data_IF_706120107045
#
_entry.id   IF_706120107045
#
_cell.length_a   1.000
_cell.length_b   1.000
_cell.length_c   1.000
_cell.angle_alpha   90.00
_cell.angle_beta   90.00
_cell.angle_gamma   90.00
#
_symmetry.space_group_name_H-M   'P 1'
#
loop_
_entity.id
_entity.type
_entity.pdbx_description
1 polymer ?
#
# COMPACT_ATOMS: atom_id res chain seq x y z
N UNK A 1 16.97 4.42 20.76
CA UNK A 1 16.12 3.19 20.44
C UNK A 1 14.86 3.13 19.11
N UNK A 2 15.48 3.28 17.66
CA UNK A 2 14.67 3.92 16.98
C UNK A 2 14.79 2.33 15.71
N UNK A 3 15.46 1.18 15.93
CA UNK A 3 15.78 0.36 14.90
C UNK A 3 14.55 -0.97 15.39
N UNK A 4 14.12 -1.18 16.08
CA UNK A 4 13.09 -1.91 16.20
C UNK A 4 11.47 -1.12 15.61
N UNK A 5 11.50 0.04 15.90
CA UNK A 5 10.13 0.88 15.35
C UNK A 5 10.34 0.42 13.99
N UNK A 6 11.19 0.91 12.94
CA UNK A 6 11.49 1.11 11.40
C UNK A 6 11.34 -0.73 10.70
N UNK A 7 11.56 -1.76 11.81
CA UNK A 7 11.41 -3.21 11.52
C UNK A 7 10.10 -3.62 11.83
N UNK A 8 9.50 -3.00 12.48
CA UNK A 8 7.89 -3.08 12.69
C UNK A 8 7.33 -2.40 11.58
N UNK A 9 7.35 -1.13 11.09
CA UNK A 9 6.43 -0.26 10.01
C UNK A 9 7.00 -1.07 8.81
N UNK A 10 7.96 -1.67 8.31
CA UNK A 10 8.81 -2.45 7.10
C UNK A 10 7.52 -3.72 7.21
N UNK A 11 7.18 -4.25 8.52
CA UNK A 11 6.48 -5.33 8.45
C UNK A 11 5.02 -4.67 7.90
N UNK A 12 4.26 -3.85 9.03
CA UNK A 12 2.83 -3.37 8.95
C UNK A 12 2.95 -2.53 6.99
N UNK A 13 4.11 -2.22 6.27
CA UNK A 13 3.98 -2.03 5.35
C UNK A 13 3.51 -3.45 4.20
N UNK A 14 4.60 -4.09 4.60
CA UNK A 14 4.50 -5.05 3.77
C UNK A 14 2.89 -6.13 3.65
N UNK A 15 2.59 -6.21 4.84
CA UNK A 15 1.18 -6.60 5.13
C UNK A 15 0.03 -5.80 4.35
N UNK A 16 0.40 -4.49 4.45
CA UNK A 16 -0.70 -3.96 3.86
C UNK A 16 -0.74 -3.67 2.44
N UNK A 17 0.16 -3.95 1.30
CA UNK A 17 0.67 -3.72 0.23
C UNK A 17 -0.14 -5.20 0.00
N UNK A 18 0.28 -6.32 0.13
CA UNK A 18 -0.11 -7.36 0.21
C UNK A 18 -1.78 -7.63 0.16
N UNK A 19 -2.40 -7.04 1.72
CA UNK A 19 -3.88 -7.11 1.46
C UNK A 19 -4.40 -6.43 0.32
N UNK A 20 -3.82 -4.94 -0.19
CA UNK A 20 -4.42 -4.26 -1.08
C UNK A 20 -4.80 -4.75 -2.02
N UNK A 21 -3.49 -5.49 -2.45
CA UNK A 21 -3.84 -6.72 -3.84
C UNK A 21 -4.35 -7.64 -3.83
N UNK A 22 -5.26 -8.06 -2.85
CA UNK A 22 -5.75 -9.38 -2.14
C UNK A 22 -6.93 -8.67 -2.26
N UNK A 23 -7.69 -7.23 -2.12
CA UNK A 23 -8.47 -6.85 -2.10
C UNK A 23 -9.10 -6.42 -3.41
N UNK A 24 -7.78 -5.88 -3.85
CA UNK A 24 -8.39 -5.85 -6.23
C UNK A 24 -8.36 -6.90 -6.93
N UNK A 25 -7.84 -7.92 -6.63
CA UNK A 25 -8.15 -9.15 -6.77
C UNK A 25 -9.59 -9.94 -6.58
N UNK A 26 -9.91 -9.59 -4.99
CA UNK A 26 -11.13 -9.83 -5.27
C UNK A 26 -12.33 -9.19 -5.65
N UNK A 27 -11.98 -7.85 -5.83
CA UNK A 27 -12.91 -6.93 -6.36
C UNK A 27 -13.06 -7.08 -8.06
N UNK A 28 -12.74 -8.06 -8.61
CA UNK A 28 -12.96 -7.98 -9.95
C UNK A 28 -11.68 -7.60 -10.94
N UNK A 29 -10.67 -6.81 -10.18
CA UNK A 29 -9.30 -6.16 -10.49
C UNK A 29 -8.32 -7.19 -11.02
N UNK A 30 -8.40 -8.30 -10.84
CA UNK A 30 -7.02 -8.94 -10.63
C UNK A 30 -6.42 -9.07 -11.96
N UNK A 31 -6.64 -8.46 -12.89
CA UNK A 31 -6.10 -8.49 -14.47
C UNK A 31 -5.70 -7.21 -14.32
N UNK A 32 -6.05 -6.07 -13.54
CA UNK A 32 -5.94 -4.82 -13.99
C UNK A 32 -4.33 -4.34 -13.08
N UNK A 33 -3.70 -3.99 -13.86
CA UNK A 33 -2.45 -3.15 -13.82
C UNK A 33 -2.36 -1.69 -12.81
N UNK A 34 -3.52 -1.52 -12.95
CA UNK A 34 -3.89 -0.42 -11.68
C UNK A 34 -5.36 -0.26 -11.63
N UNK A 35 -5.60 -0.11 -10.47
CA UNK A 35 -6.72 -0.30 -9.44
C UNK A 35 -7.05 0.81 -8.61
N UNK A 36 -7.94 1.00 -8.35
CA UNK A 36 -8.54 1.90 -7.18
C UNK A 36 -8.95 1.41 -6.32
N UNK A 37 -9.11 1.62 -4.77
CA UNK A 37 -10.00 0.86 -3.51
C UNK A 37 -10.56 1.78 -3.33
N UNK A 38 -12.05 1.47 -2.61
CA UNK A 38 -13.08 1.92 -2.37
C UNK A 38 -13.01 2.97 -1.13
N UNK A 39 -13.47 4.15 -1.75
CA UNK A 39 -13.68 5.42 -0.56
C UNK A 39 -14.34 5.10 0.83
N UNK A 40 -15.07 3.54 0.53
CA UNK A 40 -15.51 3.02 1.73
C UNK A 40 -15.18 2.68 3.03
N UNK A 41 -13.68 2.20 2.62
CA UNK A 41 -12.65 1.15 3.66
C UNK A 41 -12.28 1.98 4.58
N UNK A 42 -12.44 2.32 5.51
CA UNK A 42 -11.42 3.25 6.46
C UNK A 42 -10.19 2.78 7.05
N UNK A 43 -9.34 3.32 7.44
CA UNK A 43 -8.11 3.25 8.19
C UNK A 43 -8.12 1.93 9.24
N UNK A 44 -9.18 2.36 10.32
CA UNK A 44 -9.70 1.31 11.28
C UNK A 44 -10.12 -0.30 10.39
N UNK A 45 -10.37 -0.54 9.51
CA UNK A 45 -10.74 -1.93 8.94
C UNK A 45 -9.38 -2.11 8.51
N UNK A 46 -8.78 -1.34 7.48
CA UNK A 46 -6.99 -1.99 7.15
C UNK A 46 -6.47 -2.19 8.37
N UNK A 47 -6.49 -1.65 9.60
CA UNK A 47 -5.63 -2.30 11.00
C UNK A 47 -6.27 -3.66 11.40
N UNK A 48 -8.02 -3.48 11.69
CA UNK A 48 -8.38 -4.94 11.74
C UNK A 48 -7.39 -5.97 10.89
N UNK A 49 -7.78 -5.67 9.23
CA UNK A 49 -7.40 -6.88 8.44
C UNK A 49 -5.96 -6.69 8.72
N UNK A 50 -5.07 -6.26 9.05
CA UNK A 50 -3.68 -6.40 8.95
C UNK A 50 -2.96 -6.23 10.30
N UNK A 51 -3.75 -6.77 11.22
CA UNK A 51 -3.42 -7.16 12.74
C UNK A 51 -2.63 -5.80 13.26
N UNK A 52 -2.78 -4.76 12.60
CA UNK A 52 -2.23 -3.37 14.05
C UNK A 52 -3.12 -2.32 14.19
N UNK A 53 -2.36 -1.09 14.71
CA UNK A 53 -3.11 -0.06 15.06
C UNK A 53 -3.61 0.69 13.81
N UNK A 54 -4.76 1.57 13.97
CA UNK A 54 -5.26 2.52 13.34
C UNK A 54 -3.80 3.59 12.65
N UNK A 55 -3.25 4.01 13.92
CA UNK A 55 -2.23 5.24 13.66
C UNK A 55 -1.12 4.21 13.01
N UNK A 56 -0.80 3.07 13.08
CA UNK A 56 0.18 2.31 12.36
C UNK A 56 -0.13 1.70 10.68
N UNK A 57 -1.47 1.93 10.67
CA UNK A 57 -2.08 2.01 9.04
C UNK A 57 -1.64 3.18 8.81
N UNK A 58 -2.11 4.51 9.28
CA UNK A 58 -2.07 5.70 8.83
C UNK A 58 -0.41 5.92 8.70
N UNK A 59 0.47 5.99 9.67
CA UNK A 59 2.12 6.06 8.87
C UNK A 59 2.55 5.12 7.91
N UNK A 60 2.05 3.90 7.41
CA UNK A 60 2.45 2.78 6.32
C UNK A 60 2.05 3.36 5.27
N UNK A 61 0.63 4.14 5.27
CA UNK A 61 0.20 4.68 4.03
C UNK A 61 1.04 5.64 3.62
N UNK A 62 0.87 6.66 4.54
CA UNK A 62 1.93 7.71 4.88
C UNK A 62 3.25 7.34 3.62
N UNK A 63 4.15 6.71 4.27
CA UNK A 63 5.58 6.23 4.25
C UNK A 63 5.21 5.61 2.77
N UNK A 64 4.10 4.30 2.03
CA UNK A 64 3.91 3.93 0.67
C UNK A 64 4.06 5.25 -0.38
N UNK A 65 3.38 6.32 0.02
CA UNK A 65 3.05 7.34 -0.53
C UNK A 65 4.25 7.96 -0.94
N UNK A 66 5.15 8.50 0.25
CA UNK A 66 6.33 8.87 0.07
C UNK A 66 7.27 7.63 -1.12
N UNK A 67 6.78 6.74 -0.85
CA UNK A 67 8.04 5.90 -1.37
C UNK A 67 7.60 5.47 -3.09
N UNK A 68 6.24 6.02 -3.31
CA UNK A 68 5.98 6.01 -4.65
C UNK A 68 5.07 4.29 -5.12
N UNK A 69 4.67 3.80 -4.05
CA UNK A 69 4.31 2.78 -3.62
C UNK A 69 2.89 2.47 -4.06
N UNK A 70 2.28 3.37 -3.32
CA UNK A 70 0.95 3.90 -3.30
C UNK A 70 0.18 5.64 -4.06
N UNK A 71 -0.63 5.29 -4.41
CA UNK A 71 -0.88 7.37 -4.52
C UNK A 71 -2.52 7.04 -4.14
N UNK A 72 -3.04 7.84 -4.80
CA UNK A 72 -4.11 8.77 -4.16
C UNK A 72 -4.49 9.27 -3.35
N UNK A 73 -5.83 10.39 -2.99
CA UNK A 73 -5.94 11.54 -2.35
C UNK A 73 -6.86 11.00 -1.05
N UNK A 74 -7.03 11.87 -0.25
CA UNK A 74 -7.73 11.55 1.47
C UNK A 74 -7.91 9.95 0.86
N UNK A 75 -9.31 8.99 1.27
CA UNK A 75 -9.60 8.35 0.82
C UNK A 75 -9.33 6.93 0.11
N UNK A 76 -9.33 7.79 -1.15
CA UNK A 76 -8.88 7.17 -2.29
C UNK A 76 -7.60 6.35 -2.25
N UNK A 77 -7.08 4.89 -2.38
CA UNK A 77 -6.14 4.47 -2.74
C UNK A 77 -6.06 4.05 -4.06
N UNK A 78 -4.84 4.29 -4.63
CA UNK A 78 -4.60 3.54 -5.94
C UNK A 78 -3.11 2.58 -5.53
N UNK A 79 -3.70 2.00 -6.36
CA UNK A 79 -2.59 0.67 -6.83
C UNK A 79 -2.24 0.64 -7.93
N UNK A 80 -1.01 0.40 -8.14
CA UNK A 80 -0.11 -0.02 -9.71
C UNK A 80 0.23 -1.71 -9.50
N UNK A 81 0.13 -2.58 -10.07
CA UNK A 81 0.16 -3.91 -9.42
C UNK A 81 1.71 -4.07 -9.56
N UNK A 82 2.77 -4.15 -10.58
CA UNK A 82 3.54 -4.32 -10.72
C UNK A 82 4.55 -3.43 -10.10
N UNK A 83 4.12 -2.35 -9.14
CA UNK A 83 5.02 -1.50 -8.33
C UNK A 83 4.28 -2.47 -6.87
N UNK A 84 3.20 -2.48 -6.50
CA UNK A 84 3.21 -3.46 -5.45
C UNK A 84 3.59 -4.95 -4.95
N UNK A 85 4.34 -5.29 -6.31
CA UNK A 85 4.70 -6.92 -6.53
C UNK A 85 6.33 -6.21 -6.23
N UNK A 86 6.78 -5.70 -6.89
CA UNK A 86 7.84 -5.18 -6.76
C UNK A 86 8.63 -4.56 -5.37
N UNK A 87 7.23 -3.77 -4.61
CA UNK A 87 7.94 -3.62 -3.62
C UNK A 87 7.52 -4.84 -2.48
N UNK A 88 7.13 -5.73 -2.30
CA UNK A 88 6.81 -6.66 -1.94
C UNK A 88 8.08 -8.40 -2.45
N UNK A 89 8.55 -8.32 -3.35
CA UNK A 89 10.03 -8.53 -3.61
C UNK A 89 11.15 -8.36 -3.08
N UNK A 90 11.13 -6.98 -3.02
CA UNK A 90 12.21 -5.94 -2.23
C UNK A 90 12.88 -5.51 -3.74
N UNK A 91 12.26 -5.71 -4.61
CA UNK A 91 13.21 -4.93 -6.08
C UNK A 91 12.99 -3.71 -6.76
N UNK A 92 11.62 -3.17 -5.94
CA UNK A 92 11.57 -1.94 -6.15
C UNK A 92 12.42 -0.56 -6.29
N UNK A 93 12.91 -0.40 -7.26
CA UNK A 93 13.69 1.15 -7.39
C UNK A 93 13.66 2.39 -6.28
N UNK A 94 12.22 2.58 -6.15
CA UNK A 94 12.26 4.04 -5.19
C UNK A 94 11.62 5.30 -5.89
N UNK A 95 11.33 5.00 -7.23
CA UNK A 95 10.66 5.90 -8.29
C UNK A 95 9.50 5.93 -8.24
N UNK A 96 8.45 7.03 -8.36
CA UNK A 96 7.26 7.22 -8.61
C UNK A 96 6.75 6.94 -10.01
N UNK A 97 5.72 5.83 -9.83
CA UNK A 97 5.13 5.35 -11.49
C UNK A 97 4.56 6.67 -12.28
N UNK A 98 4.76 7.82 -11.71
CA UNK A 98 4.37 8.74 -12.59
C UNK A 98 5.48 9.32 -13.69
N UNK A 99 6.52 9.00 -13.89
CA UNK A 99 7.22 9.12 -15.08
C UNK A 99 6.87 8.87 -16.12
N UNK A 100 5.85 7.72 -16.43
CA UNK A 100 5.73 7.35 -17.73
C UNK A 100 4.01 7.97 -17.91
N UNK A 101 4.15 9.00 -18.24
CA UNK A 101 2.87 9.75 -18.92
C UNK A 101 3.33 10.98 -19.32
N UNK A 102 4.68 11.42 -20.57
CA UNK A 102 4.61 12.07 -20.76
C UNK A 102 4.96 11.50 -22.58
#
# INVERSE_FOLDING_TARGET
MRRIESLIHTKASHRLVQTLLLLGDRLGQGGADRFELDPGLTHEDLANLIGVSRPTVSASISRLRRQGVLHGQGRCLIIHRQVAEGYLRGDWPGEPAEASNA
#
